data_IF_553365472843
#
_entry.id   IF_553365472843
#
_cell.length_a   1.000
_cell.length_b   1.000
_cell.length_c   1.000
_cell.angle_alpha   90.00
_cell.angle_beta   90.00
_cell.angle_gamma   90.00
#
_symmetry.space_group_name_H-M   'P 1'
#
loop_
_entity.id
_entity.type
_entity.pdbx_description
1 polymer ?
#
# COMPACT_ATOMS: atom_id res chain seq x y z
N UNK A 1 -15.54 33.10 -1.25
CA UNK A 1 -15.23 32.62 -0.16
C UNK A 1 -16.80 32.85 0.66
N UNK A 2 -17.33 31.66 1.05
CA UNK A 2 -18.33 31.48 1.31
C UNK A 2 -18.71 31.91 3.05
N UNK A 3 -19.92 32.33 3.05
CA UNK A 3 -20.46 32.79 4.57
C UNK A 3 -19.61 32.12 5.81
N UNK A 4 -19.99 30.92 5.32
CA UNK A 4 -19.41 29.83 6.57
C UNK A 4 -17.56 30.36 6.65
N UNK A 5 -17.18 30.50 5.47
CA UNK A 5 -15.62 30.31 5.71
C UNK A 5 -15.17 32.06 6.78
N UNK A 6 -15.78 32.91 6.42
CA UNK A 6 -15.45 34.13 6.91
C UNK A 6 -16.18 33.86 8.73
N UNK A 7 -16.96 33.57 9.00
CA UNK A 7 -17.52 33.70 10.44
C UNK A 7 -16.33 32.37 11.07
N UNK A 8 -15.52 30.90 10.14
CA UNK A 8 -14.50 30.42 11.15
C UNK A 8 -13.12 31.19 11.07
N UNK A 9 -12.58 32.29 10.65
CA UNK A 9 -12.02 33.01 10.06
C UNK A 9 -11.62 33.71 11.31
N UNK A 10 -13.37 34.63 11.44
CA UNK A 10 -13.03 35.31 13.00
C UNK A 10 -13.31 35.04 13.70
N UNK A 11 -13.53 33.25 14.22
CA UNK A 11 -13.64 32.48 15.17
C UNK A 11 -11.92 32.43 15.56
N UNK A 12 -11.39 32.23 14.57
CA UNK A 12 -9.99 31.50 14.69
C UNK A 12 -9.40 33.08 15.39
N UNK A 13 -9.56 34.26 14.57
CA UNK A 13 -8.82 35.41 14.66
C UNK A 13 -9.16 35.78 16.23
N UNK A 14 -10.36 35.69 16.63
CA UNK A 14 -10.67 35.69 18.07
C UNK A 14 -10.09 34.91 18.99
N UNK A 15 -10.15 33.50 19.19
CA UNK A 15 -9.52 32.34 19.19
C UNK A 15 -7.72 32.77 19.83
N UNK A 16 -7.33 33.17 18.68
CA UNK A 16 -5.86 33.67 18.74
C UNK A 16 -5.77 34.98 19.38
N UNK A 17 -6.29 35.92 19.27
CA UNK A 17 -5.97 37.10 20.29
C UNK A 17 -6.01 36.94 21.50
N UNK A 18 -7.13 35.96 22.13
CA UNK A 18 -8.18 35.33 23.33
C UNK A 18 -6.37 34.78 23.92
N UNK A 19 -5.78 33.51 23.53
CA UNK A 19 -4.69 33.44 23.53
C UNK A 19 -3.40 33.98 23.85
N UNK A 20 -3.00 34.86 22.81
CA UNK A 20 -2.50 36.11 22.73
C UNK A 20 -2.53 36.93 24.03
N UNK A 21 -3.31 37.25 24.27
CA UNK A 21 -3.42 38.28 25.30
C UNK A 21 -3.52 37.85 26.79
N UNK A 22 -3.66 35.98 26.97
CA UNK A 22 -3.59 35.41 28.28
C UNK A 22 -2.23 34.95 28.47
N UNK A 23 -1.43 34.55 27.17
CA UNK A 23 -0.21 34.97 27.31
C UNK A 23 0.96 36.51 27.80
N UNK A 24 0.57 37.21 27.54
CA UNK A 24 0.89 38.58 27.73
C UNK A 24 0.50 39.18 28.92
N UNK A 25 -0.49 38.92 29.44
CA UNK A 25 -1.09 38.95 30.71
C UNK A 25 0.60 38.33 31.78
N UNK A 26 0.98 36.90 31.68
CA UNK A 26 2.01 36.51 32.74
C UNK A 26 3.00 36.88 32.19
N UNK A 27 3.71 37.41 33.08
CA UNK A 27 4.97 38.07 33.22
C UNK A 27 5.94 37.27 33.25
N UNK A 28 6.02 36.31 31.73
CA UNK A 28 6.82 35.43 31.72
C UNK A 28 8.25 35.86 30.90
N UNK A 29 9.49 35.50 31.89
CA UNK A 29 10.73 35.45 31.47
C UNK A 29 11.13 35.36 29.96
N UNK A 30 11.81 36.26 28.99
CA UNK A 30 12.38 35.93 27.86
C UNK A 30 12.81 34.99 27.53
N UNK A 31 13.23 34.40 28.92
CA UNK A 31 14.36 33.21 28.40
C UNK A 31 13.14 32.06 28.73
N UNK A 32 12.39 32.10 29.09
CA UNK A 32 11.36 31.01 29.65
C UNK A 32 10.89 30.81 28.23
N UNK A 33 10.26 32.02 27.81
CA UNK A 33 9.51 32.25 26.14
C UNK A 33 10.64 31.55 25.34
N UNK A 34 11.95 31.76 25.53
CA UNK A 34 12.66 31.21 23.96
C UNK A 34 12.87 29.63 24.13
N UNK A 35 13.05 29.39 25.54
CA UNK A 35 13.43 27.78 26.10
C UNK A 35 12.19 27.06 25.62
N UNK A 36 10.51 27.44 25.84
CA UNK A 36 9.75 27.08 25.18
C UNK A 36 9.35 26.95 23.73
N UNK A 37 10.09 27.68 23.34
CA UNK A 37 9.85 28.02 21.50
C UNK A 37 10.87 26.51 20.93
N UNK A 38 12.33 26.85 21.47
CA UNK A 38 12.74 25.48 20.95
C UNK A 38 12.72 24.44 21.33
N UNK A 39 11.69 24.07 22.66
CA UNK A 39 10.89 23.06 22.98
C UNK A 39 10.11 22.43 21.55
N UNK A 40 9.52 23.34 21.40
CA UNK A 40 7.88 23.33 20.58
C UNK A 40 8.79 22.65 19.08
N UNK A 41 10.12 23.69 18.44
CA UNK A 41 10.72 23.26 17.75
C UNK A 41 11.27 22.26 17.11
N UNK A 42 11.91 21.74 18.45
CA UNK A 42 12.13 20.21 18.50
C UNK A 42 11.16 19.29 18.36
N UNK A 43 10.18 19.37 18.90
CA UNK A 43 8.96 18.26 18.77
C UNK A 43 8.46 18.51 17.24
N UNK A 44 8.40 19.60 16.63
CA UNK A 44 7.91 19.78 15.55
C UNK A 44 8.93 18.95 14.45
N UNK A 45 10.43 18.96 14.83
CA UNK A 45 11.49 18.31 13.97
C UNK A 45 11.31 16.74 14.53
N UNK A 46 11.00 16.64 15.20
CA UNK A 46 10.79 15.00 15.59
C UNK A 46 9.25 14.67 15.07
N UNK A 47 8.61 15.32 15.07
CA UNK A 47 7.40 14.70 14.43
C UNK A 47 7.34 15.02 12.50
N UNK A 48 8.28 15.87 11.98
CA UNK A 48 8.23 16.24 10.59
C UNK A 48 9.51 15.01 10.42
N UNK A 49 10.26 14.53 10.96
CA UNK A 49 11.13 13.29 11.03
C UNK A 49 10.22 11.81 11.32
N UNK A 50 9.08 11.54 12.16
CA UNK A 50 8.84 10.71 12.36
C UNK A 50 7.44 10.54 11.09
N UNK A 51 7.31 11.39 10.35
CA UNK A 51 6.33 11.41 9.28
C UNK A 51 7.34 11.13 8.34
N UNK A 52 7.78 11.92 7.88
CA UNK A 52 8.75 11.47 6.65
C UNK A 52 9.40 9.67 6.32
N UNK A 53 9.69 9.61 7.80
CA UNK A 53 10.27 7.96 7.76
C UNK A 53 8.98 7.06 7.75
N UNK A 54 7.99 7.77 8.23
CA UNK A 54 6.49 6.45 8.66
C UNK A 54 6.47 5.24 7.67
N UNK A 55 6.79 5.47 6.38
CA UNK A 55 6.69 4.26 5.26
C UNK A 55 7.94 3.21 5.95
N UNK A 56 8.81 3.83 6.02
CA UNK A 56 9.82 3.13 6.02
C UNK A 56 9.77 1.75 7.60
N UNK A 57 9.63 3.30 8.65
CA UNK A 57 9.02 2.35 9.99
C UNK A 57 8.38 1.51 10.02
N UNK A 58 7.30 1.29 9.61
CA UNK A 58 6.14 0.71 9.01
C UNK A 58 6.68 -0.63 8.24
N UNK A 59 7.30 -0.53 7.34
CA UNK A 59 8.06 -1.69 6.54
C UNK A 59 9.23 -2.24 7.42
N UNK A 60 10.01 -1.81 7.69
CA UNK A 60 10.44 -2.50 9.84
C UNK A 60 9.61 -2.75 10.40
N UNK A 61 8.44 -2.17 11.10
CA UNK A 61 8.14 -2.80 12.11
C UNK A 61 7.43 -3.93 11.28
N UNK A 62 6.48 -4.09 10.36
CA UNK A 62 5.82 -5.32 9.74
C UNK A 62 6.97 -6.77 9.40
N UNK A 63 8.16 -6.05 9.40
CA UNK A 63 8.92 -6.91 8.83
C UNK A 63 9.73 -8.04 10.36
N UNK A 64 9.67 -7.08 11.45
CA UNK A 64 10.23 -7.39 12.81
C UNK A 64 9.19 -8.36 13.36
N UNK A 65 8.21 -7.59 13.52
CA UNK A 65 6.57 -8.37 14.23
C UNK A 65 6.60 -9.60 13.63
N UNK A 66 6.69 -9.52 12.02
CA UNK A 66 6.21 -10.57 11.31
C UNK A 66 6.92 -11.86 11.67
N UNK A 67 8.28 -11.67 11.77
CA UNK A 67 9.67 -12.88 11.67
C UNK A 67 9.47 -12.72 13.44
N UNK A 68 8.86 -11.90 14.32
CA UNK A 68 8.79 -12.17 15.99
C UNK A 68 7.68 -12.96 16.51
N UNK A 69 7.01 -12.88 15.65
CA UNK A 69 5.49 -13.86 15.63
C UNK A 69 5.16 -14.63 14.99
N UNK A 70 5.94 -15.32 14.45
CA UNK A 70 6.06 -16.17 13.64
C UNK A 70 4.20 -16.30 12.73
N UNK A 71 3.40 -15.35 12.79
CA UNK A 71 2.52 -15.28 11.99
C UNK A 71 2.80 -15.01 10.25
N UNK A 72 2.91 -16.13 9.35
CA UNK A 72 3.20 -15.80 8.34
C UNK A 72 1.57 -15.59 8.06
N UNK A 73 1.02 -14.51 7.78
CA UNK A 73 -0.11 -14.34 6.95
C UNK A 73 -0.20 -15.65 5.73
N UNK A 74 0.52 -16.19 5.24
CA UNK A 74 0.41 -17.09 4.16
C UNK A 74 1.22 -18.70 4.80
N UNK A 75 0.38 -19.06 3.99
CA UNK A 75 0.77 -20.41 4.59
C UNK A 75 0.52 -22.01 3.65
N UNK A 76 1.62 -22.55 3.04
CA UNK A 76 1.15 -24.17 2.17
C UNK A 76 0.66 -24.86 2.87
N UNK A 77 -0.16 -25.49 2.79
CA UNK A 77 -0.80 -26.40 3.24
C UNK A 77 -1.71 -27.32 2.29
N UNK A 78 -0.28 -28.47 2.35
CA UNK A 78 -0.07 -29.65 0.61
C UNK A 78 -0.08 -28.60 -0.36
N UNK A 79 -1.41 -28.92 -1.36
CA UNK A 79 -1.42 -27.83 -2.45
C UNK A 79 -1.76 -26.31 -2.47
N UNK A 80 -2.38 -26.15 -1.40
CA UNK A 80 -3.65 -25.26 -1.10
C UNK A 80 -2.64 -23.94 -0.19
N UNK A 81 -2.69 -22.74 -0.64
CA UNK A 81 -2.47 -21.58 0.11
C UNK A 81 -3.61 -20.76 0.58
N UNK A 82 -3.36 -20.71 1.88
CA UNK A 82 -4.04 -20.21 2.92
C UNK A 82 -3.14 -19.00 3.04
N UNK A 83 -3.90 -17.39 2.80
CA UNK A 83 -3.30 -16.17 3.05
C UNK A 83 -4.72 -15.96 4.17
N UNK A 84 -4.11 -15.03 5.59
CA UNK A 84 -5.22 -14.74 6.40
C UNK A 84 -5.39 -13.89 5.94
N UNK A 85 -6.37 -13.20 6.38
CA UNK A 85 -6.85 -11.14 6.47
C UNK A 85 -6.33 -10.37 7.06
N UNK A 86 -5.48 -9.66 6.97
CA UNK A 86 -4.63 -8.80 7.28
C UNK A 86 -5.64 -7.93 8.38
N UNK A 87 -4.98 -7.15 9.46
CA UNK A 87 -5.44 -6.02 10.30
C UNK A 87 -6.31 -4.78 9.05
N UNK A 88 -5.76 -4.50 8.43
CA UNK A 88 -6.44 -3.79 6.95
C UNK A 88 -8.07 -4.00 6.52
N UNK A 89 -7.80 -5.07 7.02
CA UNK A 89 -9.47 -5.83 6.39
C UNK A 89 -9.06 -6.61 4.94
N UNK A 90 -7.80 -6.39 4.31
CA UNK A 90 -7.22 -6.99 3.29
C UNK A 90 -6.35 -8.66 3.12
N UNK A 91 -6.33 -8.97 2.06
CA UNK A 91 -5.78 -10.17 1.66
C UNK A 91 -4.50 -10.05 0.89
N UNK A 92 -2.88 -10.41 1.66
CA UNK A 92 -1.97 -9.79 0.90
C UNK A 92 -1.34 -10.90 0.52
N UNK A 93 -0.74 -11.19 -0.70
CA UNK A 93 0.24 -12.52 -1.32
C UNK A 93 1.49 -12.10 -1.45
N UNK A 94 2.43 -12.60 -0.70
CA UNK A 94 3.59 -12.63 -1.61
C UNK A 94 4.51 -13.46 -2.43
N UNK A 95 4.87 -12.89 -2.99
CA UNK A 95 4.91 -13.63 -4.19
C UNK A 95 6.35 -13.76 -5.07
N UNK A 96 6.84 -13.75 -5.55
CA UNK A 96 7.97 -13.71 -6.65
C UNK A 96 7.91 -13.38 -8.18
N UNK A 97 8.06 -12.36 -8.56
CA UNK A 97 8.20 -11.66 -9.69
C UNK A 97 9.61 -11.88 -10.15
N UNK A 98 9.31 -12.48 -11.69
CA UNK A 98 10.79 -12.66 -12.65
C UNK A 98 11.99 -13.03 -10.86
N UNK A 99 11.51 -13.82 -9.91
CA UNK A 99 12.26 -14.17 -9.20
C UNK A 99 13.04 -12.67 -8.25
N UNK A 100 11.64 -11.94 -7.87
CA UNK A 100 12.06 -10.95 -6.92
C UNK A 100 11.10 -10.81 -6.12
N UNK A 101 11.11 -10.74 -4.76
CA UNK A 101 10.21 -10.82 -3.69
C UNK A 101 9.17 -9.53 -3.94
N UNK A 102 7.80 -9.64 -4.05
CA UNK A 102 6.65 -8.77 -4.49
C UNK A 102 5.64 -8.94 -3.51
N UNK A 103 4.81 -7.74 -2.85
CA UNK A 103 3.97 -8.18 -1.78
C UNK A 103 2.62 -7.05 -3.04
N UNK A 104 1.78 -8.52 -3.13
CA UNK A 104 0.92 -8.31 -3.82
C UNK A 104 -0.99 -7.90 -2.86
N UNK A 105 -2.17 -6.92 -3.28
CA UNK A 105 -2.77 -7.12 -2.70
C UNK A 105 -3.93 -8.12 -3.69
N UNK A 106 -4.41 -8.91 -2.97
CA UNK A 106 -5.70 -9.81 -3.85
C UNK A 106 -6.53 -9.22 -3.86
N UNK A 107 -7.16 -8.83 -5.04
CA UNK A 107 -8.33 -8.21 -5.35
C UNK A 107 -9.23 -8.57 -6.83
N UNK A 108 -10.20 -8.98 -6.00
CA UNK A 108 -11.57 -9.93 -7.14
C UNK A 108 -12.16 -8.40 -7.98
N UNK A 109 -12.12 -7.21 -7.26
CA UNK A 109 -12.89 -6.57 -8.46
C UNK A 109 -11.52 -6.01 -9.21
N UNK A 110 -10.75 -6.36 -9.59
CA UNK A 110 -9.43 -5.77 -10.30
C UNK A 110 -9.30 -6.85 -11.35
N UNK A 111 -9.97 -6.76 -12.70
CA UNK A 111 -9.95 -7.81 -14.17
C UNK A 111 -8.42 -7.90 -14.10
N UNK A 112 -7.58 -6.78 -13.95
CA UNK A 112 -6.00 -7.40 -14.58
C UNK A 112 -5.23 -7.21 -13.57
N UNK A 113 -4.23 -7.94 -13.13
CA UNK A 113 -3.04 -7.62 -12.46
C UNK A 113 -2.26 -6.48 -12.82
N UNK A 114 -2.20 -4.99 -11.25
CA UNK A 114 -1.52 -4.41 -11.75
C UNK A 114 -0.24 -4.05 -11.08
N UNK A 115 0.53 -3.43 -11.31
CA UNK A 115 2.00 -3.13 -10.49
C UNK A 115 2.41 -1.57 -10.32
N UNK A 116 3.00 -0.67 -9.49
CA UNK A 116 3.96 0.39 -9.65
C UNK A 116 4.95 0.25 -10.61
N UNK A 117 4.73 1.41 -11.54
CA UNK A 117 5.99 1.41 -12.17
C UNK A 117 7.20 0.70 -11.73
N UNK A 118 7.73 1.82 -10.08
CA UNK A 118 8.90 1.27 -9.71
C UNK A 118 8.78 0.00 -9.39
N UNK A 119 8.05 -1.00 -8.84
CA UNK A 119 8.38 -2.56 -8.96
C UNK A 119 8.32 -2.70 -9.84
N UNK A 120 7.42 -2.60 -11.01
CA UNK A 120 7.38 -3.34 -12.42
C UNK A 120 9.52 -3.70 -13.03
N UNK A 121 9.73 -2.11 -12.78
CA UNK A 121 11.51 -1.94 -13.17
C UNK A 121 12.26 -2.86 -12.45
N UNK A 122 11.90 -2.86 -11.19
CA UNK A 122 13.08 -3.15 -10.48
C UNK A 122 12.37 -4.78 -10.08
N UNK A 123 11.19 -5.49 -10.68
CA UNK A 123 11.85 -6.80 -11.22
C UNK A 123 11.95 -7.18 -12.54
N UNK A 124 12.20 -6.20 -13.15
CA UNK A 124 12.59 -6.38 -14.45
C UNK A 124 11.29 -7.03 -15.54
N UNK A 125 10.35 -6.42 -15.64
CA UNK A 125 8.83 -6.92 -16.06
C UNK A 125 9.16 -5.94 -17.54
N UNK A 126 8.73 -7.28 -18.23
CA UNK A 126 8.60 -6.44 -19.65
C UNK A 126 7.96 -5.53 -20.17
N UNK A 127 7.93 -4.08 -19.70
CA UNK A 127 6.77 -2.98 -20.40
C UNK A 127 6.76 -2.62 -21.64
N UNK A 128 5.70 -2.04 -22.26
CA UNK A 128 5.56 -1.66 -23.30
C UNK A 128 5.46 -0.48 -23.84
N UNK A 129 6.84 0.13 -23.33
CA UNK A 129 6.75 1.82 -23.55
C UNK A 129 6.61 2.46 -24.35
N UNK A 130 6.63 1.84 -25.61
CA UNK A 130 6.40 2.76 -27.35
C UNK A 130 5.15 1.78 -27.36
N UNK A 131 3.93 1.19 -26.60
CA UNK A 131 2.50 1.12 -26.91
C UNK A 131 1.49 2.49 -26.78
N UNK A 132 0.67 1.97 -27.36
CA UNK A 132 -0.71 3.20 -27.07
C UNK A 132 -1.05 3.03 -25.50
N UNK A 133 -1.11 3.90 -24.48
CA UNK A 133 -1.27 3.80 -22.88
C UNK A 133 -2.88 2.94 -23.23
N UNK A 134 -3.01 2.09 -22.02
CA UNK A 134 -4.48 2.18 -21.25
C UNK A 134 -4.93 2.43 -20.34
N UNK A 135 -6.58 3.04 -20.75
CA UNK A 135 -6.88 3.80 -19.58
C UNK A 135 -7.99 2.93 -18.55
N UNK A 136 -7.50 2.69 -17.38
CA UNK A 136 -8.27 2.10 -16.43
C UNK A 136 -8.97 3.28 -15.35
N UNK A 137 -10.86 2.28 -15.25
CA UNK A 137 -11.08 3.03 -14.37
C UNK A 137 -10.99 2.66 -13.03
N UNK A 138 -10.64 3.35 -12.08
CA UNK A 138 -10.42 2.87 -10.62
C UNK A 138 -11.23 3.59 -9.23
N UNK A 139 -11.46 3.45 -7.82
CA UNK A 139 -12.07 3.58 -7.22
C UNK A 139 -11.94 5.15 -7.14
N UNK A 140 -10.40 5.83 -7.16
CA UNK A 140 -9.90 7.09 -7.70
C UNK A 140 -9.86 7.78 -9.19
N UNK A 141 -10.83 7.32 -9.81
CA UNK A 141 -10.93 8.17 -11.73
C UNK A 141 -9.90 7.39 -12.24
N UNK A 142 -9.46 7.37 -13.46
CA UNK A 142 -9.19 7.06 -15.02
C UNK A 142 -7.75 7.36 -14.58
N UNK A 143 -6.67 5.94 -14.83
CA UNK A 143 -5.61 5.95 -14.40
C UNK A 143 -5.33 5.67 -16.10
N UNK A 144 -4.09 6.24 -16.50
CA UNK A 144 -3.10 6.05 -17.55
C UNK A 144 -2.59 5.16 -17.32
N UNK A 145 -2.39 3.94 -18.02
CA UNK A 145 -1.46 3.08 -17.55
C UNK A 145 -0.90 2.43 -19.09
N UNK A 146 0.40 1.64 -18.74
CA UNK A 146 1.17 1.22 -19.69
C UNK A 146 1.15 -0.60 -19.71
N UNK A 147 0.71 -1.48 -20.49
CA UNK A 147 0.46 -2.68 -20.86
C UNK A 147 1.71 -3.24 -20.98
N UNK A 148 2.24 -4.49 -20.04
CA UNK A 148 3.36 -5.51 -19.30
C UNK A 148 3.19 -6.67 -19.26
N UNK A 149 4.29 -7.30 -18.84
CA UNK A 149 3.87 -8.53 -18.68
C UNK A 149 5.33 -9.69 -17.83
N UNK A 150 4.48 -10.21 -16.69
CA UNK A 150 5.67 -10.59 -15.96
C UNK A 150 5.63 -12.18 -16.88
N UNK A 151 6.96 -12.59 -17.02
CA UNK A 151 7.69 -13.81 -17.62
C UNK A 151 7.29 -15.17 -16.47
N UNK A 152 7.16 -14.67 -15.00
CA UNK A 152 7.51 -15.32 -14.38
C UNK A 152 6.75 -14.76 -12.99
N UNK A 153 5.45 -15.20 -12.66
CA UNK A 153 5.14 -15.07 -10.97
C UNK A 153 4.60 -16.23 -10.48
N UNK A 154 5.16 -16.42 -9.52
CA UNK A 154 5.10 -17.53 -8.03
C UNK A 154 4.52 -17.03 -6.99
N UNK A 155 3.28 -17.40 -6.41
CA UNK A 155 2.43 -17.03 -5.35
C UNK A 155 2.23 -18.44 -4.43
N UNK A 156 3.00 -18.77 -3.69
CA UNK A 156 2.93 -19.92 -3.14
C UNK A 156 3.34 -21.52 -4.03
N UNK A 157 2.61 -21.97 -3.76
CA UNK A 157 2.81 -23.86 -5.04
C UNK A 157 2.65 -23.26 -6.53
N UNK A 158 1.70 -22.23 -6.61
CA UNK A 158 0.88 -21.56 -7.86
C UNK A 158 2.44 -20.78 -8.71
N UNK A 159 2.20 -21.31 -10.34
CA UNK A 159 2.99 -20.56 -10.92
C UNK A 159 2.05 -19.66 -12.32
N UNK A 160 2.67 -18.63 -12.36
CA UNK A 160 1.95 -18.48 -13.64
C UNK A 160 3.21 -18.12 -14.31
N UNK A 161 2.73 -18.09 -15.96
CA UNK A 161 3.90 -17.71 -16.70
C UNK A 161 3.61 -17.18 -18.06
N UNK A 162 3.74 -15.71 -18.19
CA UNK A 162 3.61 -14.67 -18.92
C UNK A 162 2.39 -14.02 -18.51
N UNK A 163 2.25 -13.62 -17.58
CA UNK A 163 1.09 -12.89 -17.31
C UNK A 163 1.05 -11.55 -17.25
N UNK A 164 0.00 -10.98 -17.94
CA UNK A 164 -0.30 -9.73 -18.38
C UNK A 164 -0.67 -9.24 -17.50
N UNK A 165 -0.17 -7.84 -17.83
CA UNK A 165 -0.14 -6.62 -16.60
C UNK A 165 -0.41 -5.52 -17.16
N UNK A 166 -0.94 -4.34 -15.92
CA UNK A 166 -0.60 -3.18 -16.23
C UNK A 166 0.25 -2.51 -15.34
N UNK A 167 0.81 -1.32 -15.59
CA UNK A 167 2.05 -0.79 -14.71
C UNK A 167 1.63 0.93 -14.67
N UNK A 168 1.54 1.35 -13.80
CA UNK A 168 1.44 2.85 -13.89
C UNK A 168 1.92 3.59 -12.76
N UNK A 169 2.33 4.80 -12.89
CA UNK A 169 2.81 5.16 -11.45
C UNK A 169 2.00 5.75 -10.18
N UNK A 170 0.38 6.38 -11.24
CA UNK A 170 -0.52 6.38 -10.68
C UNK A 170 -0.90 5.61 -9.53
N UNK A 171 -0.77 4.12 -9.32
CA UNK A 171 -0.80 2.99 -8.51
C UNK A 171 -0.44 3.14 -7.22
N UNK A 172 0.53 3.77 -6.70
CA UNK A 172 1.03 4.19 -5.81
C UNK A 172 2.28 3.37 -5.33
N UNK A 173 2.12 2.96 -3.66
CA UNK A 173 2.94 1.81 -3.44
C UNK A 173 2.30 0.55 -3.36
N UNK A 174 1.49 0.48 -4.19
CA UNK A 174 0.47 -1.05 -3.86
C UNK A 174 0.12 -1.69 -5.54
N UNK A 175 1.02 -2.99 -5.21
CA UNK A 175 0.50 -4.04 -6.29
C UNK A 175 -0.51 -5.06 -6.74
N UNK A 176 -1.20 -5.17 -7.67
CA UNK A 176 -2.80 -5.63 -7.14
C UNK A 176 -2.51 -6.98 -7.73
N UNK A 177 -2.91 -8.23 -7.38
CA UNK A 177 -3.09 -9.58 -8.16
C UNK A 177 -4.51 -9.50 -8.55
N UNK A 178 -4.96 -9.40 -9.55
CA UNK A 178 -6.33 -9.41 -10.62
C UNK A 178 -6.79 -10.43 -10.67
N UNK A 179 -7.84 -10.65 -11.44
CA UNK A 179 -9.03 -11.46 -12.04
C UNK A 179 -8.07 -12.38 -12.98
N UNK A 180 -7.47 -11.98 -13.42
CA UNK A 180 -6.92 -12.71 -14.67
C UNK A 180 -5.66 -13.64 -14.16
N UNK A 181 -5.26 -13.53 -12.98
CA UNK A 181 -4.27 -14.40 -12.49
C UNK A 181 -5.68 -15.65 -11.31
N UNK A 182 -6.34 -14.67 -10.72
CA UNK A 182 -7.30 -15.59 -9.96
C UNK A 182 -8.00 -16.53 -10.89
N UNK A 183 -8.82 -16.11 -11.52
CA UNK A 183 -9.25 -17.13 -12.69
C UNK A 183 -8.55 -18.24 -13.07
N UNK A 184 -7.04 -18.33 -13.07
CA UNK A 184 -6.23 -19.55 -13.78
C UNK A 184 -6.34 -20.67 -12.52
N UNK A 185 -6.58 -20.14 -10.96
CA UNK A 185 -7.18 -21.23 -9.70
C UNK A 185 -8.04 -22.33 -10.48
N UNK A 186 -7.94 -23.44 -9.97
CA UNK A 186 -9.04 -24.21 -9.67
C UNK A 186 -10.13 -24.06 -9.07
N UNK A 187 -9.72 -22.69 -7.97
CA UNK A 187 -11.07 -22.55 -7.07
C UNK A 187 -10.50 -21.62 -6.12
N UNK A 188 -10.73 -20.47 -5.51
CA UNK A 188 -10.27 -19.63 -4.64
C UNK A 188 -11.51 -19.30 -3.91
N UNK A 189 -11.34 -18.81 -2.48
CA UNK A 189 -12.69 -18.83 -1.59
C UNK A 189 -12.03 -18.06 -0.48
N UNK A 190 -13.01 -17.47 0.23
CA UNK A 190 -13.11 -17.11 1.69
C UNK A 190 -13.62 -17.88 2.65
N UNK A 191 -12.98 -18.34 3.60
CA UNK A 191 -13.69 -18.91 5.05
C UNK A 191 -12.87 -18.53 6.26
N UNK A 192 -13.91 -18.16 7.30
CA UNK A 192 -13.11 -18.08 8.40
C UNK A 192 -12.36 -17.08 8.79
N UNK A 193 -12.40 -15.56 7.68
CA UNK A 193 -10.83 -14.71 7.60
C UNK A 193 -10.06 -15.24 6.89
N UNK A 194 -9.92 -16.58 6.18
CA UNK A 194 -9.14 -17.08 5.46
C UNK A 194 -9.30 -17.19 3.94
N UNK A 195 -8.53 -16.58 3.24
CA UNK A 195 -8.82 -16.84 1.73
C UNK A 195 -7.88 -18.11 1.13
N UNK A 196 -8.47 -18.93 0.58
CA UNK A 196 -7.80 -20.30 0.14
C UNK A 196 -8.22 -20.23 -1.29
N UNK A 197 -6.64 -20.59 -1.73
CA UNK A 197 -6.33 -20.62 -3.09
C UNK A 197 -5.79 -22.28 -3.44
N UNK A 198 -6.91 -22.74 -4.62
CA UNK A 198 -6.22 -24.13 -4.80
C UNK A 198 -5.47 -24.35 -6.52
N UNK A 199 -4.38 -24.73 -6.52
CA UNK A 199 -3.76 -24.52 -7.80
C UNK A 199 -4.54 -25.28 -9.19
N UNK A 200 -4.52 -24.91 -10.37
CA UNK A 200 -4.90 -25.70 -11.23
C UNK A 200 -4.80 -27.21 -11.22
N UNK A 201 -5.72 -27.67 -11.90
CA UNK A 201 -5.63 -29.06 -11.69
C UNK A 201 -4.09 -29.33 -13.11
N UNK A 202 -3.52 -30.18 -12.20
CA UNK A 202 -2.15 -30.54 -12.88
C UNK A 202 -2.84 -31.35 -14.12
N UNK A 203 -2.55 -30.46 -15.29
CA UNK A 203 -2.30 -31.12 -16.85
C UNK A 203 -1.60 -32.74 -16.33
N UNK A 204 -1.86 -33.69 -16.52
CA UNK A 204 -1.12 -35.03 -16.25
C UNK A 204 -0.54 -34.84 -17.79
N UNK A 205 0.87 -34.68 -17.45
CA UNK A 205 1.47 -34.89 -18.60
C UNK A 205 1.89 -36.71 -18.44
N UNK A 206 1.25 -36.91 -19.70
CA UNK A 206 1.23 -38.08 -20.75
C UNK A 206 2.05 -38.14 -21.15
#
# INVERSE_FOLDING_TARGET
MTEDQNINLVFAIGALVLVGSALFSRRIGFGEIVRSALSWVVIFAIFIVIFSYQHEIVGVWNKVTGELTGANDQQVVGDTLKIRQSADGHYWADAEVNGMPVRFLIDSGATTTAMTLKTARAAKVEINEGGFPTYLDTANGTVEAQRGKIQSLRVGPMMALDLPIVVAEAFGDSNVLGMNFLSEMKSWRVEQGEMILEPPARARRE
#
